data_IF_266431925482
#
_entry.id   IF_266431925482
#
_cell.length_a   1.000
_cell.length_b   1.000
_cell.length_c   1.000
_cell.angle_alpha   90.00
_cell.angle_beta   90.00
_cell.angle_gamma   90.00
#
_symmetry.space_group_name_H-M   'P 1'
#
loop_
_entity.id
_entity.type
_entity.pdbx_description
1 polymer ?
#
# COMPACT_ATOMS: atom_id res chain seq x y z
N UNK A 1 -34.47 -46.92 -53.85
CA UNK A 1 -34.94 -45.92 -53.20
C UNK A 1 -34.32 -44.58 -53.47
N UNK A 2 -34.94 -43.79 -54.42
CA UNK A 2 -35.94 -43.36 -54.42
C UNK A 2 -37.28 -42.11 -53.26
N UNK A 3 -37.23 -41.66 -53.31
CA UNK A 3 -37.32 -40.63 -54.18
C UNK A 3 -36.72 -39.53 -54.52
N UNK A 4 -36.72 -38.32 -54.98
CA UNK A 4 -37.80 -37.63 -56.39
C UNK A 4 -38.51 -37.09 -55.46
N UNK A 5 -39.07 -35.98 -55.83
CA UNK A 5 -39.28 -34.78 -57.46
C UNK A 5 -38.99 -33.54 -56.97
N UNK A 6 -39.70 -32.71 -57.20
CA UNK A 6 -38.79 -31.99 -59.22
C UNK A 6 -39.52 -30.94 -59.56
N UNK A 7 -38.44 -30.05 -59.93
CA UNK A 7 -38.85 -28.61 -60.86
C UNK A 7 -38.94 -27.28 -59.72
N UNK A 8 -39.17 -25.96 -60.40
CA UNK A 8 -38.60 -25.65 -61.63
C UNK A 8 -38.77 -24.36 -61.85
N UNK A 9 -38.59 -23.37 -62.00
CA UNK A 9 -39.05 -21.65 -63.00
C UNK A 9 -40.74 -21.33 -63.64
N UNK A 10 -40.35 -19.63 -63.36
CA UNK A 10 -41.25 -18.93 -64.02
C UNK A 10 -41.63 -17.37 -63.18
N UNK A 11 -40.50 -16.34 -63.14
CA UNK A 11 -41.19 -15.68 -63.22
C UNK A 11 -41.98 -14.72 -64.19
N UNK A 12 -42.60 -13.52 -63.37
CA UNK A 12 -43.58 -12.20 -64.09
C UNK A 12 -43.68 -11.48 -63.93
N UNK A 13 -43.81 -10.45 -64.34
CA UNK A 13 -43.59 -9.05 -63.92
C UNK A 13 -44.94 -7.75 -63.57
N UNK A 14 -44.83 -7.41 -62.35
CA UNK A 14 -46.21 -6.74 -62.13
C UNK A 14 -45.78 -5.18 -61.80
N UNK A 15 -46.12 -4.07 -62.04
CA UNK A 15 -46.51 -2.92 -61.61
C UNK A 15 -47.57 -2.57 -60.96
N UNK A 16 -47.68 -1.21 -59.88
CA UNK A 16 -48.36 -0.36 -60.16
C UNK A 16 -48.32 0.39 -58.86
N UNK A 17 -48.46 1.98 -58.52
CA UNK A 17 -48.83 2.91 -58.11
C UNK A 17 -48.83 3.25 -56.65
N UNK A 18 -48.10 3.64 -55.98
CA UNK A 18 -48.94 4.65 -55.92
C UNK A 18 -49.66 5.37 -54.33
N UNK A 19 -49.36 6.10 -53.46
CA UNK A 19 -49.76 6.67 -51.99
C UNK A 19 -48.93 7.85 -51.53
N UNK A 20 -49.86 8.79 -51.72
CA UNK A 20 -49.94 10.69 -51.15
C UNK A 20 -49.45 10.29 -50.20
N UNK A 21 -48.61 11.40 -49.32
CA UNK A 21 -48.66 12.46 -48.49
C UNK A 21 -48.82 13.69 -48.63
N UNK A 22 -48.96 14.72 -48.58
CA UNK A 22 -49.21 16.14 -47.83
C UNK A 22 -48.63 15.93 -46.21
N UNK A 23 -48.01 17.31 -45.79
CA UNK A 23 -48.83 18.68 -46.19
C UNK A 23 -47.59 19.42 -45.40
N UNK A 24 -47.44 20.69 -45.83
CA UNK A 24 -47.07 22.36 -45.69
C UNK A 24 -46.84 21.85 -43.83
N UNK A 25 -45.89 22.18 -43.07
CA UNK A 25 -45.54 23.45 -43.20
C UNK A 25 -43.98 23.71 -42.23
N UNK A 26 -43.62 25.20 -41.80
CA UNK A 26 -42.10 25.12 -41.57
C UNK A 26 -42.12 25.99 -40.19
N UNK A 27 -40.68 25.44 -39.52
CA UNK A 27 -40.27 25.72 -38.71
C UNK A 27 -38.99 25.85 -38.09
N UNK A 28 -38.51 27.09 -37.87
CA UNK A 28 -37.42 27.62 -37.15
C UNK A 28 -37.28 27.57 -35.82
N UNK A 29 -36.36 27.22 -35.04
CA UNK A 29 -35.78 26.81 -33.60
C UNK A 29 -34.53 26.29 -33.54
N UNK A 30 -33.39 26.51 -33.75
CA UNK A 30 -32.73 27.84 -32.44
C UNK A 30 -32.50 26.98 -31.28
N UNK A 31 -30.95 26.76 -31.16
CA UNK A 31 -30.22 27.14 -29.80
C UNK A 31 -31.23 26.33 -28.37
N UNK A 32 -30.68 25.33 -27.86
CA UNK A 32 -30.44 25.38 -26.32
C UNK A 32 -29.85 24.34 -25.90
N UNK A 33 -28.03 24.39 -26.12
CA UNK A 33 -27.29 23.37 -25.47
C UNK A 33 -26.94 23.50 -23.78
N UNK A 34 -26.21 23.63 -23.13
CA UNK A 34 -25.43 23.84 -21.98
C UNK A 34 -26.57 23.28 -20.95
N UNK A 35 -26.06 22.31 -20.06
CA UNK A 35 -26.99 22.59 -18.79
C UNK A 35 -26.30 21.33 -18.00
N UNK A 36 -26.07 19.70 -18.65
CA UNK A 36 -25.94 18.47 -17.60
C UNK A 36 -24.54 18.24 -17.70
N UNK A 37 -23.76 18.00 -19.05
CA UNK A 37 -22.23 17.67 -18.79
C UNK A 37 -21.36 18.36 -17.93
N UNK A 38 -21.48 19.57 -17.46
CA UNK A 38 -20.54 20.22 -16.18
C UNK A 38 -20.98 19.95 -15.20
N UNK A 39 -21.85 19.47 -14.72
CA UNK A 39 -22.45 19.27 -13.48
C UNK A 39 -21.93 17.86 -12.97
N UNK A 40 -21.93 16.91 -14.50
CA UNK A 40 -22.09 15.03 -14.58
C UNK A 40 -20.34 14.96 -14.28
N UNK A 41 -19.57 15.61 -15.24
CA UNK A 41 -17.83 16.26 -14.55
C UNK A 41 -17.48 16.14 -13.75
N UNK A 42 -18.05 17.34 -13.01
CA UNK A 42 -17.69 17.91 -11.38
C UNK A 42 -17.82 16.47 -10.89
N UNK A 43 -19.41 15.88 -10.65
CA UNK A 43 -19.81 14.72 -9.95
C UNK A 43 -18.64 13.61 -10.04
N UNK A 44 -18.32 12.89 -11.04
CA UNK A 44 -17.38 12.33 -11.33
C UNK A 44 -16.16 12.66 -10.78
N UNK A 45 -15.36 13.99 -11.19
CA UNK A 45 -13.93 14.18 -10.23
C UNK A 45 -13.99 14.15 -8.96
N UNK A 46 -15.59 14.48 -8.57
CA UNK A 46 -16.21 14.77 -6.58
C UNK A 46 -15.87 13.41 -6.21
N UNK A 47 -16.88 12.52 -6.78
CA UNK A 47 -16.71 11.11 -6.76
C UNK A 47 -15.45 10.00 -6.40
N UNK A 48 -14.81 10.19 -7.52
CA UNK A 48 -12.95 9.74 -7.65
C UNK A 48 -12.38 10.03 -6.51
N UNK A 49 -12.29 11.79 -6.20
CA UNK A 49 -11.73 12.04 -5.24
C UNK A 49 -12.30 11.54 -3.53
N UNK A 50 -13.32 11.19 -3.76
CA UNK A 50 -14.13 10.66 -2.40
C UNK A 50 -13.63 9.15 -2.62
N UNK A 51 -13.68 8.70 -3.44
CA UNK A 51 -12.92 6.87 -3.61
C UNK A 51 -11.30 7.00 -3.47
N UNK A 52 -10.81 8.35 -4.32
CA UNK A 52 -9.29 8.32 -3.80
C UNK A 52 -9.09 8.41 -1.86
N UNK A 53 -10.12 9.28 -1.64
CA UNK A 53 -10.09 9.85 -0.29
C UNK A 53 -10.36 8.31 0.75
N UNK A 54 -11.38 8.00 0.06
CA UNK A 54 -11.78 6.35 1.18
C UNK A 54 -10.59 5.39 0.41
N UNK A 55 -10.19 4.94 -0.09
CA UNK A 55 -8.85 4.27 -0.59
C UNK A 55 -7.40 5.12 0.33
N UNK A 56 -7.45 6.12 0.48
CA UNK A 56 -6.64 6.86 1.78
C UNK A 56 -6.63 6.02 2.82
N UNK A 57 -8.10 6.74 3.00
CA UNK A 57 -8.43 6.32 4.66
C UNK A 57 -8.40 4.97 5.15
N UNK A 58 -8.76 3.84 4.23
CA UNK A 58 -8.91 2.60 4.54
C UNK A 58 -7.18 2.42 4.61
N UNK A 59 -6.20 2.82 3.60
CA UNK A 59 -5.17 2.69 3.94
C UNK A 59 -4.17 2.61 4.81
N UNK A 60 -4.62 4.41 5.56
CA UNK A 60 -3.81 5.37 6.70
C UNK A 60 -4.77 4.12 7.79
N UNK A 61 -6.07 3.77 7.83
CA UNK A 61 -6.36 2.98 8.77
C UNK A 61 -5.96 1.57 9.20
N UNK A 62 -5.34 1.00 7.77
CA UNK A 62 -4.34 -0.22 8.18
C UNK A 62 -2.91 -0.15 8.29
N UNK A 63 -2.24 1.32 8.37
CA UNK A 63 -1.18 1.42 8.69
C UNK A 63 -1.22 1.75 10.12
N UNK A 64 -2.40 2.38 10.85
CA UNK A 64 -2.73 2.43 12.18
C UNK A 64 -3.03 1.33 13.15
N UNK A 65 -3.53 0.40 12.68
CA UNK A 65 -3.69 -1.27 12.87
C UNK A 65 -2.63 -1.84 12.96
N UNK A 66 -2.12 -1.59 11.94
CA UNK A 66 -0.15 -2.04 11.97
C UNK A 66 0.65 -1.23 13.69
N UNK A 67 0.30 0.27 13.25
CA UNK A 67 1.12 1.27 14.64
C UNK A 67 0.03 1.16 15.57
N UNK A 68 -0.34 -0.36 16.33
CA UNK A 68 -1.38 -0.85 16.56
C UNK A 68 -1.84 0.25 18.20
N UNK A 69 -2.66 0.99 17.81
CA UNK A 69 -3.48 1.68 18.96
C UNK A 69 -2.98 1.80 19.58
N UNK A 70 -1.82 3.15 20.25
CA UNK A 70 -1.86 3.97 21.15
C UNK A 70 -2.71 5.34 21.13
N UNK A 71 -3.84 4.68 21.42
CA UNK A 71 -5.26 5.46 21.97
C UNK A 71 -5.00 5.80 23.10
N UNK A 72 -4.31 7.09 23.82
CA UNK A 72 -3.99 7.20 25.13
C UNK A 72 -5.20 7.38 25.34
N UNK A 73 -6.51 6.55 26.06
CA UNK A 73 -7.33 6.69 26.79
C UNK A 73 -6.81 6.67 28.18
N UNK A 74 -5.79 7.21 28.73
CA UNK A 74 -5.67 7.98 30.06
C UNK A 74 -6.50 8.06 30.35
N UNK A 75 -7.20 7.56 31.85
CA UNK A 75 -8.42 7.78 32.51
C UNK A 75 -8.16 9.81 33.25
N UNK A 76 -8.63 10.49 32.74
CA UNK A 76 -8.83 11.87 32.87
C UNK A 76 -8.89 11.80 34.48
N UNK A 77 -7.88 12.09 35.26
CA UNK A 77 -8.13 12.19 36.58
C UNK A 77 -9.69 13.30 36.91
N UNK A 78 -10.17 12.56 37.90
CA UNK A 78 -11.16 13.70 38.06
C UNK A 78 -10.96 15.25 38.52
N UNK A 79 -11.50 16.15 38.07
CA UNK A 79 -11.52 17.23 38.19
C UNK A 79 -11.54 17.68 39.64
N UNK A 80 -10.41 18.56 40.16
CA UNK A 80 -10.47 18.52 41.78
C UNK A 80 -11.70 19.54 41.78
N UNK A 81 -12.58 19.01 42.92
CA UNK A 81 -14.25 19.34 43.00
C UNK A 81 -13.63 20.61 44.03
N UNK A 82 -14.33 21.68 43.97
CA UNK A 82 -14.07 23.05 44.48
C UNK A 82 -13.56 22.77 46.33
N UNK A 83 -13.25 23.47 46.86
CA UNK A 83 -12.60 23.41 48.33
C UNK A 83 -12.97 24.80 48.56
N UNK A 84 -14.09 25.15 49.43
CA UNK A 84 -14.89 26.24 49.89
C UNK A 84 -13.46 26.69 51.30
N UNK A 85 -12.79 27.84 51.16
CA UNK A 85 -11.94 28.29 52.25
C UNK A 85 -13.23 28.97 53.33
N UNK A 86 -13.72 28.29 54.22
CA UNK A 86 -14.37 28.96 55.30
C UNK A 86 -14.18 28.92 56.23
N UNK A 87 -13.64 29.75 57.41
CA UNK A 87 -12.90 29.77 58.82
C UNK A 87 -11.56 29.25 58.42
N UNK A 88 -10.53 29.80 59.61
CA UNK A 88 -10.69 30.46 60.35
C UNK A 88 -10.01 31.34 61.63
N UNK A 89 -9.47 32.43 61.39
CA UNK A 89 -8.03 33.06 62.79
C UNK A 89 -7.04 32.46 62.99
N UNK A 90 -6.14 32.90 63.46
CA UNK A 90 -4.64 32.63 64.14
C UNK A 90 -3.43 32.54 63.31
N UNK A 91 -2.52 32.56 63.11
CA UNK A 91 -1.65 33.61 64.16
C UNK A 91 -0.44 34.29 63.45
N UNK A 92 -0.23 35.60 63.54
CA UNK A 92 1.33 35.83 62.80
C UNK A 92 2.57 35.35 62.88
N UNK A 93 3.13 36.37 62.12
CA UNK A 93 4.83 36.70 62.22
C UNK A 93 5.00 37.43 61.11
N UNK A 94 5.49 38.54 60.96
CA UNK A 94 6.27 39.26 59.77
C UNK A 94 7.62 39.02 59.28
N UNK A 95 7.99 38.83 58.55
CA UNK A 95 9.57 38.67 58.14
C UNK A 95 9.57 39.64 56.71
N UNK A 96 10.30 40.36 56.51
CA UNK A 96 10.29 40.90 54.93
C UNK A 96 11.73 40.95 54.68
N UNK A 97 11.64 40.38 53.00
CA UNK A 97 13.09 40.14 52.46
C UNK A 97 13.59 41.25 51.59
N UNK A 98 14.57 42.04 52.66
CA UNK A 98 15.52 42.77 51.82
C UNK A 98 16.35 42.16 50.79
N UNK A 99 16.32 42.34 49.61
CA UNK A 99 17.08 42.21 48.32
C UNK A 99 17.84 43.23 47.70
N UNK A 100 19.47 43.80 47.90
CA UNK A 100 20.23 44.41 46.83
C UNK A 100 20.15 43.85 45.22
N UNK A 101 20.28 45.09 44.66
CA UNK A 101 20.19 44.75 43.09
C UNK A 101 21.58 44.25 42.72
N UNK A 102 21.78 43.58 41.84
CA UNK A 102 23.14 42.72 41.17
C UNK A 102 22.80 43.22 39.98
N UNK A 103 23.49 43.36 38.60
CA UNK A 103 23.67 44.33 37.70
C UNK A 103 23.65 43.43 36.29
N UNK A 104 22.52 43.91 35.05
CA UNK A 104 22.66 42.64 34.24
C UNK A 104 23.93 42.43 32.93
N UNK A 105 24.80 40.92 33.33
CA UNK A 105 25.44 40.89 32.73
C UNK A 105 24.52 40.20 31.43
N UNK A 106 24.92 40.31 29.84
CA UNK A 106 24.72 39.61 28.94
C UNK A 106 25.49 38.17 28.75
N UNK A 107 24.82 37.12 29.34
CA UNK A 107 25.69 35.85 28.96
C UNK A 107 25.01 35.53 27.63
N UNK A 108 26.03 35.71 26.60
CA UNK A 108 26.39 35.30 25.04
C UNK A 108 26.36 33.71 25.27
N UNK A 109 25.37 33.17 25.09
CA UNK A 109 25.58 31.44 24.87
C UNK A 109 25.90 31.32 23.44
N UNK A 110 27.20 30.68 23.67
CA UNK A 110 27.40 30.25 21.59
C UNK A 110 27.08 29.15 21.21
N UNK A 111 26.25 29.13 20.18
CA UNK A 111 25.76 28.05 19.67
C UNK A 111 26.91 26.98 19.05
N UNK A 112 26.63 25.76 19.33
CA UNK A 112 27.52 24.77 19.27
C UNK A 112 27.48 24.77 17.82
N UNK A 113 28.08 24.92 17.11
CA UNK A 113 28.47 23.98 15.38
C UNK A 113 27.45 23.31 15.28
N UNK A 114 26.18 23.32 14.28
CA UNK A 114 24.91 22.39 14.19
C UNK A 114 26.39 21.03 13.62
N UNK A 115 26.35 20.08 14.56
CA UNK A 115 26.96 18.81 14.30
C UNK A 115 25.85 17.75 12.89
N UNK A 116 26.42 17.48 11.68
CA UNK A 116 25.47 17.45 10.71
C UNK A 116 24.81 16.05 11.64
N UNK A 117 23.84 15.71 11.44
CA UNK A 117 23.03 14.59 12.19
C UNK A 117 22.87 13.19 11.47
N UNK A 118 23.99 12.85 11.37
CA UNK A 118 24.68 11.45 10.74
C UNK A 118 23.54 10.51 12.29
N UNK A 119 22.37 10.35 11.65
CA UNK A 119 21.87 8.91 12.12
C UNK A 119 22.84 7.98 12.18
N UNK A 120 22.63 7.37 13.59
CA UNK A 120 23.70 6.56 13.92
C UNK A 120 22.85 4.80 13.07
N UNK A 121 23.92 4.29 12.32
CA UNK A 121 23.78 3.39 11.53
C UNK A 121 22.97 2.07 11.65
N UNK A 122 21.97 1.49 11.46
CA UNK A 122 21.91 0.41 12.41
C UNK A 122 22.72 -0.66 12.79
N UNK A 123 22.31 -1.58 13.57
CA UNK A 123 23.54 -2.62 13.85
C UNK A 123 23.56 -3.42 12.86
N UNK A 124 21.97 -3.86 12.92
CA UNK A 124 21.76 -4.64 11.66
C UNK A 124 20.67 -4.21 10.72
N UNK A 125 20.75 -5.07 9.28
CA UNK A 125 19.68 -4.75 8.78
C UNK A 125 19.20 -6.10 8.01
N UNK A 126 17.30 -6.29 8.02
CA UNK A 126 16.70 -7.33 8.32
C UNK A 126 16.24 -7.25 6.77
N UNK A 127 15.99 -8.87 6.09
CA UNK A 127 14.94 -8.28 4.91
C UNK A 127 14.67 -9.73 5.17
N UNK A 128 13.26 -9.00 5.12
CA UNK A 128 12.04 -10.27 5.18
C UNK A 128 10.54 -10.21 3.64
N UNK A 129 11.30 -9.58 2.82
CA UNK A 129 10.15 -9.16 1.71
C UNK A 129 11.21 -10.50 0.89
N UNK A 130 10.84 -11.59 0.77
CA UNK A 130 11.38 -12.81 0.89
C UNK A 130 12.38 -13.90 1.94
N UNK A 131 13.28 -14.45 1.62
CA UNK A 131 13.86 -15.62 2.80
C UNK A 131 14.32 -14.85 3.67
N UNK A 132 14.85 -14.65 4.95
CA UNK A 132 14.99 -13.98 6.14
C UNK A 132 16.40 -13.93 5.75
N UNK A 133 16.98 -12.79 5.87
CA UNK A 133 18.24 -12.54 5.46
C UNK A 133 18.38 -11.48 6.81
N UNK A 134 19.97 -11.22 7.04
CA UNK A 134 20.33 -10.43 8.05
C UNK A 134 21.58 -9.90 7.49
N UNK A 135 22.27 -8.45 7.47
CA UNK A 135 23.04 -7.88 7.44
C UNK A 135 23.96 -6.94 8.49
N UNK A 136 24.85 -7.62 8.62
CA UNK A 136 25.57 -6.88 10.08
C UNK A 136 26.82 -5.86 9.53
N UNK A 137 27.10 -4.82 9.77
CA UNK A 137 28.16 -4.09 9.21
C UNK A 137 28.81 -4.18 7.52
N UNK A 138 27.32 -4.14 7.23
CA UNK A 138 27.18 -4.17 5.74
C UNK A 138 27.68 -5.27 5.01
N UNK A 139 27.63 -6.92 5.75
CA UNK A 139 27.64 -8.13 5.83
C UNK A 139 26.67 -9.09 5.78
N UNK A 140 26.53 -9.79 4.96
CA UNK A 140 25.31 -10.81 4.70
C UNK A 140 26.35 -11.89 6.54
N UNK A 141 25.47 -12.31 7.09
CA UNK A 141 25.79 -13.08 7.96
C UNK A 141 24.59 -14.56 8.69
N UNK A 142 25.18 -15.64 8.17
CA UNK A 142 24.75 -17.09 8.24
C UNK A 142 24.23 -16.98 9.58
N UNK A 143 22.47 -16.96 9.78
CA UNK A 143 21.61 -17.06 10.05
C UNK A 143 21.49 -18.74 10.67
N UNK A 144 22.37 -19.86 10.62
CA UNK A 144 21.95 -21.41 10.33
C UNK A 144 20.56 -21.39 10.19
N UNK A 145 20.13 -22.82 10.80
CA UNK A 145 19.44 -23.55 10.70
C UNK A 145 18.05 -23.20 11.10
N UNK A 146 17.43 -24.09 9.73
CA UNK A 146 15.74 -23.43 9.90
C UNK A 146 14.70 -23.16 10.81
N UNK A 147 14.74 -23.26 11.83
CA UNK A 147 13.90 -23.27 13.02
C UNK A 147 14.56 -21.68 13.49
N UNK A 148 15.65 -21.79 13.65
CA UNK A 148 16.92 -20.15 13.85
C UNK A 148 16.15 -19.19 12.73
N UNK A 149 16.32 -19.75 11.59
CA UNK A 149 16.21 -18.60 10.51
C UNK A 149 14.32 -18.19 10.65
N UNK A 150 13.73 -19.27 10.95
CA UNK A 150 12.10 -19.20 11.28
C UNK A 150 11.33 -18.29 12.73
N UNK A 151 12.34 -18.35 13.77
CA UNK A 151 12.65 -17.91 15.03
C UNK A 151 12.64 -16.25 14.72
N UNK A 152 13.92 -16.04 13.43
CA UNK A 152 14.30 -14.52 13.25
C UNK A 152 12.99 -14.13 12.38
N UNK A 153 12.45 -14.77 11.59
CA UNK A 153 11.15 -14.21 10.81
C UNK A 153 10.25 -13.90 11.54
N UNK A 154 9.43 -14.35 12.42
CA UNK A 154 8.83 -14.17 13.11
C UNK A 154 8.94 -12.63 14.34
N UNK A 155 9.97 -12.79 14.89
CA UNK A 155 10.71 -11.50 15.37
C UNK A 155 10.64 -10.49 14.37
N UNK A 156 11.05 -10.57 13.25
CA UNK A 156 10.94 -9.48 12.29
C UNK A 156 9.74 -8.89 11.93
N UNK A 157 9.03 -10.02 11.85
CA UNK A 157 7.22 -9.42 11.77
C UNK A 157 6.63 -8.76 12.59
N UNK A 158 7.15 -8.64 13.46
CA UNK A 158 7.10 -7.85 15.32
C UNK A 158 7.89 -6.65 15.74
N UNK A 159 8.58 -6.45 14.45
CA UNK A 159 9.89 -5.95 15.18
C UNK A 159 9.94 -4.12 16.21
N UNK A 160 10.36 -4.00 17.30
CA UNK A 160 9.74 -3.04 18.02
C UNK A 160 8.85 -3.39 19.07
N UNK A 161 8.25 -5.03 19.00
CA UNK A 161 7.13 -5.46 20.02
C UNK A 161 7.43 -6.27 20.10
N UNK A 162 6.88 -6.93 21.56
CA UNK A 162 7.63 -8.24 22.27
C UNK A 162 7.01 -9.54 21.89
N UNK A 163 7.58 -10.47 21.53
CA UNK A 163 6.81 -12.01 21.16
C UNK A 163 6.85 -12.64 22.20
N UNK A 164 5.70 -13.15 22.78
CA UNK A 164 6.26 -14.14 24.11
C UNK A 164 7.19 -15.15 23.80
N UNK A 165 7.61 -16.37 24.55
CA UNK A 165 8.11 -17.62 24.63
C UNK A 165 6.52 -18.36 24.00
N UNK A 166 5.72 -18.30 24.45
CA UNK A 166 4.89 -19.89 23.94
C UNK A 166 4.04 -19.67 22.68
N UNK A 167 4.15 -18.56 22.13
CA UNK A 167 3.84 -17.77 20.77
C UNK A 167 4.91 -18.15 19.82
N UNK A 168 6.39 -17.75 20.46
CA UNK A 168 7.33 -18.40 19.38
C UNK A 168 7.44 -19.67 19.45
N UNK A 169 6.71 -20.31 20.46
CA UNK A 169 6.79 -21.99 20.62
C UNK A 169 6.16 -22.55 19.78
N UNK A 170 4.88 -22.02 19.57
CA UNK A 170 3.50 -22.40 18.80
C UNK A 170 4.21 -22.40 17.35
N UNK A 171 4.62 -21.45 16.81
CA UNK A 171 4.74 -20.70 15.41
C UNK A 171 5.99 -21.79 15.22
N UNK A 172 6.82 -21.70 15.72
CA UNK A 172 8.13 -23.16 15.53
C UNK A 172 7.72 -23.87 15.56
N UNK A 173 6.46 -24.73 16.03
CA UNK A 173 6.38 -26.06 16.02
C UNK A 173 5.24 -26.40 15.70
N UNK A 174 4.18 -25.18 15.39
CA UNK A 174 2.89 -25.48 14.66
C UNK A 174 2.23 -26.72 15.21
N UNK A 175 1.90 -25.93 16.70
CA UNK A 175 1.34 -26.66 17.45
C UNK A 175 2.31 -28.38 18.47
N UNK A 176 3.12 -28.55 17.47
CA UNK A 176 3.65 -29.80 18.20
C UNK A 176 4.66 -29.69 18.52
N UNK A 177 5.00 -28.72 19.97
CA UNK A 177 6.46 -28.72 20.47
C UNK A 177 6.73 -30.14 21.20
N UNK A 178 8.51 -30.63 21.07
CA UNK A 178 9.18 -31.51 21.45
C UNK A 178 9.48 -30.89 22.94
N UNK A 179 9.21 -31.88 24.07
CA UNK A 179 9.90 -31.53 25.60
C UNK A 179 11.00 -30.04 25.71
N UNK A 180 12.15 -30.81 24.89
CA UNK A 180 13.16 -29.57 24.49
C UNK A 180 13.00 -28.44 23.61
N UNK A 181 11.74 -27.76 23.61
CA UNK A 181 11.08 -26.67 22.93
C UNK A 181 11.86 -25.60 23.35
N UNK A 182 12.01 -25.54 24.98
CA UNK A 182 12.03 -24.08 25.17
C UNK A 182 14.10 -24.36 25.21
N UNK A 183 14.68 -25.23 25.67
CA UNK A 183 16.22 -25.03 25.76
C UNK A 183 16.36 -24.53 24.16
N UNK A 184 15.43 -26.10 23.22
CA UNK A 184 15.94 -25.53 21.65
C UNK A 184 16.54 -23.47 21.11
N UNK A 185 14.97 -22.97 21.59
CA UNK A 185 14.33 -21.43 21.42
C UNK A 185 15.74 -21.15 22.19
N UNK A 186 16.24 -21.10 23.86
CA UNK A 186 17.25 -20.35 23.95
C UNK A 186 18.97 -20.83 23.15
N UNK A 187 18.65 -21.86 22.78
CA UNK A 187 19.90 -21.93 22.17
C UNK A 187 19.79 -21.20 20.27
N UNK A 188 19.08 -21.00 19.79
CA UNK A 188 18.49 -20.40 18.88
C UNK A 188 18.81 -18.88 19.09
N UNK A 189 18.09 -18.57 20.24
CA UNK A 189 18.68 -17.33 20.42
C UNK A 189 20.19 -17.00 20.99
N UNK A 190 20.42 -17.46 21.07
CA UNK A 190 22.05 -17.59 21.72
C UNK A 190 22.85 -17.36 20.49
N UNK A 191 23.05 -18.46 19.66
CA UNK A 191 22.97 -18.10 18.34
C UNK A 191 23.30 -16.94 17.49
N UNK A 192 21.86 -16.55 17.46
CA UNK A 192 21.41 -15.05 16.77
C UNK A 192 22.20 -14.12 17.57
N UNK A 193 21.72 -14.23 19.05
CA UNK A 193 23.05 -12.68 19.63
C UNK A 193 24.23 -13.26 18.99
N UNK A 194 25.05 -14.40 18.88
CA UNK A 194 26.17 -14.27 18.83
C UNK A 194 26.71 -13.53 16.81
N UNK A 195 25.24 -13.90 16.56
CA UNK A 195 25.84 -13.79 14.71
C UNK A 195 25.09 -12.01 14.62
N UNK A 196 24.22 -11.75 15.24
CA UNK A 196 24.33 -10.74 15.10
C UNK A 196 24.88 -9.27 16.05
N UNK A 197 25.32 -9.44 16.41
CA UNK A 197 26.48 -8.90 17.09
C UNK A 197 27.69 -9.35 17.75
N UNK A 198 28.34 -9.58 16.55
CA UNK A 198 30.06 -10.25 16.88
C UNK A 198 30.59 -10.24 17.89
N UNK A 199 30.84 -8.49 17.38
CA UNK A 199 32.00 -7.76 18.35
C UNK A 199 31.53 -7.41 19.75
N UNK A 200 29.85 -8.14 20.24
CA UNK A 200 29.41 -7.95 21.78
C UNK A 200 30.40 -8.56 22.78
N UNK A 201 30.97 -7.54 23.60
CA UNK A 201 31.93 -8.31 25.06
C UNK A 201 31.28 -9.11 25.64
N UNK A 202 32.45 -10.22 26.36
CA UNK A 202 31.53 -11.29 27.18
C UNK A 202 30.92 -10.36 28.03
N UNK A 203 29.38 -10.98 28.55
CA UNK A 203 29.32 -10.77 29.80
C UNK A 203 28.24 -9.44 29.84
N UNK A 204 28.10 -8.55 28.58
CA UNK A 204 27.79 -7.16 27.61
C UNK A 204 26.06 -8.04 27.80
N UNK A 205 24.82 -7.26 27.81
CA UNK A 205 23.40 -7.66 27.37
C UNK A 205 23.89 -7.61 25.58
N UNK A 206 22.40 -8.13 25.12
CA UNK A 206 22.38 -7.95 23.67
C UNK A 206 21.43 -6.41 23.26
N UNK A 207 21.53 -6.44 22.78
CA UNK A 207 20.71 -4.74 22.03
C UNK A 207 20.18 -4.84 21.22
N UNK A 208 20.44 -6.28 20.51
CA UNK A 208 19.55 -6.07 18.53
C UNK A 208 18.30 -7.52 19.05
N UNK A 209 18.82 -8.05 20.19
CA UNK A 209 18.12 -9.35 20.11
C UNK A 209 17.80 -9.12 21.78
N UNK A 210 17.03 -8.63 22.22
CA UNK A 210 16.92 -8.27 23.53
C UNK A 210 15.56 -9.41 23.97
N UNK A 211 15.82 -9.82 25.42
CA UNK A 211 14.94 -10.51 26.43
C UNK A 211 14.10 -9.65 26.99
N UNK A 212 12.67 -9.47 27.17
CA UNK A 212 11.55 -8.69 27.51
C UNK A 212 10.56 -9.59 28.36
N UNK A 213 10.39 -8.81 29.50
CA UNK A 213 9.33 -10.03 30.39
C UNK A 213 9.70 -11.61 30.30
N UNK A 214 8.26 -12.19 29.65
CA UNK A 214 8.07 -13.61 29.57
C UNK A 214 8.69 -13.44 27.55
N UNK A 215 9.20 -12.89 27.50
CA UNK A 215 9.75 -12.72 25.99
C UNK A 215 10.65 -12.48 24.98
N UNK A 216 10.99 -12.31 23.77
CA UNK A 216 11.98 -11.56 22.89
C UNK A 216 11.70 -10.66 21.89
N UNK A 217 12.55 -9.70 21.83
CA UNK A 217 12.15 -8.10 21.33
C UNK A 217 13.37 -8.16 20.30
N UNK A 218 13.08 -7.87 18.93
CA UNK A 218 14.03 -6.79 18.34
C UNK A 218 13.67 -5.65 18.59
N UNK A 219 15.01 -4.94 18.92
CA UNK A 219 15.14 -3.25 18.91
C UNK A 219 15.23 -2.05 17.90
N UNK A 220 13.88 -2.07 17.25
CA UNK A 220 13.19 -1.01 16.16
C UNK A 220 14.64 0.39 16.24
N UNK A 221 15.11 0.60 16.79
CA UNK A 221 15.81 1.83 17.69
C UNK A 221 16.90 1.72 16.67
N UNK A 222 17.94 0.15 16.57
CA UNK A 222 18.97 -0.29 16.28
C UNK A 222 18.95 -1.00 15.05
N UNK A 223 17.73 -1.29 14.39
CA UNK A 223 17.83 -2.08 13.27
C UNK A 223 16.91 -1.64 12.19
N UNK A 224 16.75 -1.91 11.14
CA UNK A 224 15.88 -1.74 9.48
C UNK A 224 15.10 -2.94 9.32
N UNK A 225 14.58 -2.45 8.68
CA UNK A 225 13.47 -3.93 8.03
C UNK A 225 13.44 -3.70 6.79
N UNK A 226 13.73 -4.27 5.80
CA UNK A 226 13.51 -3.78 3.94
C UNK A 226 11.10 -3.67 4.04
N UNK A 227 10.65 -4.58 5.06
CA UNK A 227 9.41 -4.05 5.01
C UNK A 227 8.80 -3.14 5.29
N UNK A 228 9.41 -2.17 6.44
CA UNK A 228 8.99 -0.73 6.67
C UNK A 228 9.69 0.05 5.69
N UNK A 229 11.09 -0.05 4.97
CA UNK A 229 11.50 0.98 3.86
C UNK A 229 10.11 0.33 2.59
N UNK A 230 10.13 -0.54 2.10
CA UNK A 230 9.40 -0.56 1.31
C UNK A 230 7.63 -0.37 1.22
N UNK A 231 6.94 -0.21 2.65
CA UNK A 231 5.79 0.74 2.86
C UNK A 231 6.44 2.30 2.77
N UNK A 232 6.82 2.61 3.00
CA UNK A 232 7.99 4.02 2.97
C UNK A 232 7.63 4.48 1.57
N UNK A 233 8.66 3.61 0.84
CA UNK A 233 8.48 3.74 -0.46
C UNK A 233 7.11 3.80 -1.29
N UNK A 234 6.67 2.82 -1.14
CA UNK A 234 4.90 3.11 -1.75
C UNK A 234 4.32 4.09 -0.97
N UNK A 235 4.18 4.60 0.07
CA UNK A 235 3.45 5.73 0.66
C UNK A 235 4.16 6.84 -0.13
N UNK A 236 5.26 7.26 -0.25
CA UNK A 236 6.17 8.24 -1.13
C UNK A 236 5.68 8.01 -2.73
N UNK A 237 5.68 7.02 -3.38
CA UNK A 237 5.15 6.75 -4.83
C UNK A 237 3.34 7.30 -5.01
N UNK A 238 2.90 6.73 -4.03
CA UNK A 238 1.59 7.42 -3.68
C UNK A 238 1.22 8.79 -3.18
N UNK A 239 1.76 9.46 -2.80
CA UNK A 239 1.50 10.75 -2.65
C UNK A 239 2.58 11.69 -4.11
N UNK A 240 3.70 10.93 -4.28
CA UNK A 240 3.75 11.45 -5.68
C UNK A 240 2.82 11.75 -7.09
N UNK A 241 2.27 10.47 -6.96
CA UNK A 241 1.25 10.33 -7.66
C UNK A 241 -0.11 11.55 -7.49
N UNK A 242 0.01 11.27 -6.40
CA UNK A 242 -1.30 12.42 -5.30
C UNK A 242 -0.81 13.86 -5.85
N UNK A 243 0.33 14.40 -6.71
CA UNK A 243 0.90 15.72 -6.52
C UNK A 243 1.27 16.03 -8.23
N UNK A 244 0.77 15.09 -9.03
CA UNK A 244 1.04 14.88 -10.45
C UNK A 244 2.36 14.88 -10.82
N UNK A 245 3.09 13.82 -9.78
CA UNK A 245 4.81 14.10 -9.96
C UNK A 245 4.97 12.32 -10.67
N UNK A 246 4.33 11.70 -11.66
CA UNK A 246 4.32 10.54 -11.91
C UNK A 246 5.84 9.69 -12.45
N UNK A 247 7.00 10.60 -12.59
CA UNK A 247 8.38 10.12 -12.67
C UNK A 247 9.07 10.03 -11.32
N UNK A 248 8.18 10.84 -10.15
CA UNK A 248 8.71 10.75 -9.07
C UNK A 248 8.04 9.12 -8.41
N UNK A 249 6.89 9.33 -8.86
CA UNK A 249 6.70 7.98 -8.28
C UNK A 249 6.81 6.83 -8.66
N UNK A 250 7.13 6.61 -10.21
CA UNK A 250 7.79 5.06 -11.04
C UNK A 250 9.11 5.09 -9.87
N UNK A 251 10.48 6.37 -9.69
CA UNK A 251 11.44 5.94 -8.98
C UNK A 251 10.95 5.08 -7.84
N UNK A 252 10.13 6.10 -7.00
CA UNK A 252 9.68 5.24 -5.70
C UNK A 252 9.31 3.84 -5.79
N UNK A 253 8.41 3.92 -6.57
CA UNK A 253 7.32 2.42 -6.11
C UNK A 253 8.46 1.13 -7.29
N UNK A 254 9.70 1.62 -7.83
CA UNK A 254 10.63 0.77 -8.47
C UNK A 254 11.58 0.88 -7.50
N UNK A 255 12.01 1.33 -6.84
CA UNK A 255 12.74 1.50 -5.59
C UNK A 255 12.68 0.61 -4.28
N UNK A 256 10.91 0.65 -4.20
CA UNK A 256 9.99 -0.44 -2.98
C UNK A 256 10.53 -1.73 -4.32
N UNK A 257 9.51 -2.11 -4.98
CA UNK A 257 9.41 -3.25 -5.76
C UNK A 257 11.27 -4.21 -5.79
N UNK A 258 12.47 -3.08 -6.05
CA UNK A 258 13.70 -4.09 -5.77
C UNK A 258 13.94 -4.59 -4.68
N UNK A 259 13.26 -4.40 -3.47
CA UNK A 259 13.55 -4.84 -2.34
C UNK A 259 12.65 -6.24 -2.27
N UNK A 260 12.16 -6.75 -3.09
CA UNK A 260 11.39 -8.05 -3.13
C UNK A 260 12.56 -9.05 -3.78
N UNK A 261 12.57 -10.47 -2.88
CA UNK A 261 13.42 -11.22 -3.31
C UNK A 261 12.56 -12.94 -3.30
N UNK A 262 11.38 -12.71 -2.91
CA UNK A 262 10.23 -13.86 -2.93
C UNK A 262 9.25 -13.31 -2.06
N UNK A 263 8.70 -14.29 -1.68
CA UNK A 263 7.23 -14.86 -0.59
C UNK A 263 7.82 -13.99 0.43
N UNK A 264 7.07 -13.24 0.81
CA UNK A 264 7.42 -12.18 2.44
C UNK A 264 7.88 -13.30 3.44
N UNK A 265 8.50 -12.98 4.42
CA UNK A 265 8.45 -14.49 5.44
C UNK A 265 8.78 -15.67 5.09
N UNK A 266 9.63 -15.95 4.02
CA UNK A 266 9.37 -17.13 3.61
C UNK A 266 9.28 -18.27 4.45
N UNK A 267 10.11 -18.32 5.94
CA UNK A 267 10.11 -19.85 6.12
C UNK A 267 9.10 -19.87 7.30
N UNK A 268 8.24 -18.89 7.50
CA UNK A 268 6.89 -18.66 8.30
C UNK A 268 5.30 -18.20 7.75
N UNK A 269 5.48 -18.08 5.96
CA UNK A 269 4.35 -17.52 5.41
C UNK A 269 3.43 -17.86 5.93
N UNK A 270 3.04 -19.28 5.86
CA UNK A 270 1.35 -19.84 6.19
C UNK A 270 1.53 -20.40 7.65
N UNK A 271 2.18 -19.77 8.68
CA UNK A 271 2.08 -19.85 10.61
C UNK A 271 0.84 -18.87 10.64
N UNK A 272 0.13 -19.43 11.58
CA UNK A 272 -0.75 -18.76 12.15
C UNK A 272 -0.72 -17.09 12.71
N UNK A 273 0.46 -16.72 13.19
CA UNK A 273 1.03 -15.81 13.74
C UNK A 273 1.88 -14.41 12.70
N UNK A 274 2.09 -14.77 11.43
CA UNK A 274 2.83 -14.10 10.63
C UNK A 274 1.88 -13.90 9.25
N UNK A 275 1.45 -15.25 8.65
CA UNK A 275 0.22 -14.98 7.55
C UNK A 275 -0.09 -14.06 7.11
N UNK A 276 -0.90 -13.41 8.22
CA UNK A 276 -1.46 -12.07 8.35
C UNK A 276 -1.06 -11.04 7.19
N UNK A 277 0.32 -10.97 7.79
CA UNK A 277 0.77 -10.03 7.38
C UNK A 277 2.10 -10.07 6.34
N UNK A 278 2.06 -11.35 6.14
CA UNK A 278 2.53 -11.77 4.91
C UNK A 278 1.33 -11.32 3.61
N UNK A 279 0.16 -11.78 3.82
CA UNK A 279 -0.79 -11.71 2.98
C UNK A 279 -1.10 -9.71 2.67
N UNK A 280 -0.97 -9.01 3.64
CA UNK A 280 -1.12 -7.74 3.89
C UNK A 280 -0.36 -6.65 2.88
N UNK A 281 1.22 -7.45 2.95
CA UNK A 281 2.29 -7.63 2.14
C UNK A 281 2.35 -7.73 0.54
N UNK A 282 1.44 -8.84 0.53
CA UNK A 282 1.69 -8.91 -0.96
C UNK A 282 0.73 -8.42 -1.40
N UNK A 283 -0.58 -7.93 -0.91
CA UNK A 283 -1.34 -7.11 -1.44
C UNK A 283 -1.17 -5.66 -2.07
N UNK A 284 -0.28 -5.16 -0.69
CA UNK A 284 0.74 -3.71 -0.96
C UNK A 284 1.45 -4.00 -2.24
N UNK A 285 1.96 -5.08 -2.37
CA UNK A 285 3.23 -5.08 -3.53
C UNK A 285 1.99 -5.34 -5.06
N UNK A 286 1.08 -5.51 -5.28
CA UNK A 286 0.29 -6.21 -6.18
C UNK A 286 -0.30 -4.62 -6.39
N UNK A 287 -1.18 -3.87 -5.07
CA UNK A 287 -1.22 -2.18 -5.39
C UNK A 287 0.22 -1.42 -6.45
N UNK A 288 1.59 -1.47 -5.61
CA UNK A 288 2.51 -0.89 -5.61
C UNK A 288 2.84 -1.40 -7.63
N UNK A 289 2.46 -2.68 -8.33
CA UNK A 289 2.61 -2.78 -9.75
C UNK A 289 1.11 -1.92 -10.12
N UNK A 290 0.29 -1.47 -9.79
CA UNK A 290 -0.94 -1.28 -10.26
C UNK A 290 -0.30 0.38 -10.33
N UNK A 291 0.41 0.19 -9.21
CA UNK A 291 0.49 2.03 -8.67
C UNK A 291 1.89 2.44 -10.27
N UNK A 292 2.82 1.61 -10.05
CA UNK A 292 3.58 2.05 -11.19
C UNK A 292 3.20 1.65 -12.34
N UNK A 293 2.58 0.84 -13.08
CA UNK A 293 1.81 0.75 -14.10
C UNK A 293 1.20 2.04 -14.71
N UNK A 294 0.07 2.78 -13.53
CA UNK A 294 -0.29 3.78 -13.38
C UNK A 294 0.47 5.16 -14.20
N UNK A 295 1.78 5.48 -13.34
CA UNK A 295 2.80 6.21 -13.36
C UNK A 295 3.09 6.09 -14.78
N UNK A 296 3.46 4.63 -15.39
CA UNK A 296 4.02 4.62 -16.55
C UNK A 296 3.10 5.09 -17.81
N UNK A 297 1.63 5.17 -17.94
CA UNK A 297 0.53 5.76 -18.39
C UNK A 297 0.55 7.29 -17.93
N UNK A 298 0.78 7.53 -17.17
CA UNK A 298 1.34 9.36 -16.76
C UNK A 298 2.13 9.91 -17.79
N UNK A 299 3.28 9.12 -17.74
CA UNK A 299 4.34 9.64 -18.81
C UNK A 299 4.30 9.41 -19.65
N UNK A 300 4.01 8.75 -20.42
CA UNK A 300 3.36 8.05 -21.74
C UNK A 300 3.77 6.88 -22.17
N UNK A 301 4.87 6.03 -21.49
CA UNK A 301 5.22 4.82 -21.26
C UNK A 301 4.23 3.15 -21.51
N UNK A 302 3.48 3.75 -22.88
CA UNK A 302 2.07 2.86 -22.94
C UNK A 302 2.72 1.28 -22.97
N UNK A 303 3.84 0.91 -23.84
CA UNK A 303 4.31 -0.89 -23.74
C UNK A 303 5.02 -1.07 -23.26
N UNK A 304 5.20 -0.10 -21.91
CA UNK A 304 5.92 -0.86 -21.26
C UNK A 304 5.18 -1.06 -20.35
N UNK A 305 4.22 -0.41 -20.07
CA UNK A 305 2.65 -0.57 -19.07
C UNK A 305 1.79 -2.08 -19.76
N UNK A 306 1.80 -1.97 -21.12
CA UNK A 306 1.07 -3.47 -21.69
C UNK A 306 2.27 -4.35 -21.36
N UNK A 307 3.30 -4.73 -21.23
CA UNK A 307 3.52 -5.86 -21.33
C UNK A 307 3.94 -6.14 -19.57
N UNK A 308 3.81 -4.94 -18.80
CA UNK A 308 3.89 -5.59 -17.33
C UNK A 308 2.58 -5.98 -16.66
N UNK A 309 1.24 -5.23 -17.48
CA UNK A 309 -0.27 -5.84 -16.86
C UNK A 309 -0.49 -6.77 -17.49
N UNK A 310 0.10 -7.34 -19.01
CA UNK A 310 -0.12 -8.54 -19.61
C UNK A 310 -0.10 -9.60 -18.41
N UNK A 311 1.11 -9.58 -18.01
CA UNK A 311 1.59 -10.66 -17.42
C UNK A 311 1.06 -10.54 -15.88
N UNK A 312 0.51 -8.75 -15.35
CA UNK A 312 -0.14 -9.19 -13.60
C UNK A 312 -1.65 -9.46 -13.57
N UNK A 313 -2.37 -9.13 -15.11
CA UNK A 313 -3.93 -9.34 -15.01
C UNK A 313 -3.95 -11.12 -15.78
N UNK A 314 -2.79 -11.70 -15.97
CA UNK A 314 -2.84 -13.37 -16.11
C UNK A 314 -2.63 -13.87 -14.67
N UNK A 315 -1.86 -13.07 -13.83
CA UNK A 315 -1.68 -14.01 -12.50
C UNK A 315 -2.55 -13.52 -11.17
N UNK A 316 -3.01 -12.16 -11.95
CA UNK A 316 -4.44 -11.88 -10.84
C UNK A 316 -5.80 -11.12 -11.38
N UNK A 317 -6.10 -12.18 -12.53
CA UNK A 317 -7.31 -11.82 -13.01
C UNK A 317 -8.75 -11.45 -12.68
N UNK A 318 -9.10 -11.74 -11.90
CA UNK A 318 -9.81 -10.49 -10.67
C UNK A 318 -9.56 -9.28 -10.18
N UNK A 319 -8.17 -8.60 -10.29
CA UNK A 319 -7.57 -7.40 -10.03
C UNK A 319 -8.46 -6.67 -11.42
N UNK A 320 -9.42 -6.02 -11.06
CA UNK A 320 -9.92 -5.21 -12.21
C UNK A 320 -9.28 -3.81 -12.30
N UNK A 321 -8.13 -3.50 -11.77
CA UNK A 321 -7.32 -2.40 -11.78
C UNK A 321 -6.41 -2.68 -12.25
N UNK A 322 -5.88 -3.39 -12.56
CA UNK A 322 -5.02 -4.37 -13.18
C UNK A 322 -5.72 -4.13 -14.98
N UNK A 323 -7.03 -5.29 -14.64
CA UNK A 323 -7.87 -4.67 -15.98
C UNK A 323 -7.90 -3.92 -16.40
N UNK A 324 -8.15 -2.91 -15.90
CA UNK A 324 -8.78 -1.00 -16.22
C UNK A 324 -7.10 -0.14 -17.01
N UNK A 325 -5.98 -0.63 -16.38
CA UNK A 325 -4.99 -0.12 -16.03
C UNK A 325 -4.67 -0.68 -18.22
N UNK A 326 -4.68 -1.91 -18.08
CA UNK A 326 -4.18 -2.92 -19.33
C UNK A 326 -5.31 -1.91 -20.44
N UNK A 327 -6.40 -2.29 -20.12
CA UNK A 327 -7.25 -1.89 -21.41
C UNK A 327 -7.04 -0.47 -22.01
N UNK A 328 -6.69 0.53 -20.47
CA UNK A 328 -6.09 2.15 -21.31
C UNK A 328 -5.11 1.90 -22.00
N UNK A 329 -3.89 0.80 -21.20
CA UNK A 329 -2.75 1.15 -22.18
C UNK A 329 -2.99 0.90 -23.47
N UNK A 330 -3.57 -0.33 -23.74
CA UNK A 330 -3.54 -0.98 -25.26
C UNK A 330 -4.17 -0.35 -26.01
N UNK A 331 -5.56 0.97 -25.18
CA UNK A 331 -6.09 1.65 -26.15
C UNK A 331 -5.22 2.69 -26.68
N UNK A 332 -4.01 3.26 -25.93
CA UNK A 332 -3.45 4.48 -26.26
C UNK A 332 -2.06 3.93 -27.47
N UNK A 333 -1.76 2.85 -26.90
CA UNK A 333 -1.53 2.26 -28.02
C UNK A 333 -1.95 1.76 -29.46
N UNK A 334 -3.25 2.41 -29.92
CA UNK A 334 -3.89 1.89 -30.85
C UNK A 334 -4.80 0.17 -30.99
N UNK A 335 -3.96 -0.31 -30.12
CA UNK A 335 -4.51 -1.48 -30.18
C UNK A 335 -6.04 -1.88 -29.76
N UNK A 336 -6.79 -0.89 -29.90
CA UNK A 336 -8.64 -1.18 -29.59
C UNK A 336 -9.45 -2.10 -29.48
N UNK A 337 -9.43 -3.03 -30.29
CA UNK A 337 -9.53 -4.41 -30.14
C UNK A 337 -9.80 -5.41 -29.07
N UNK A 338 -8.08 -5.49 -28.67
CA UNK A 338 -7.36 -5.94 -27.65
C UNK A 338 -7.91 -5.65 -26.39
N UNK A 339 -7.74 -4.02 -26.39
CA UNK A 339 -8.26 -3.35 -24.71
C UNK A 339 -10.04 -4.30 -25.07
N UNK A 340 -10.69 -4.06 -25.45
CA UNK A 340 -12.21 -4.50 -25.94
C UNK A 340 -12.52 -6.06 -25.04
N UNK A 341 -10.97 -6.49 -26.01
CA UNK A 341 -11.58 -7.85 -25.66
C UNK A 341 -10.63 -8.49 -23.96
N UNK A 342 -9.91 -7.54 -23.41
CA UNK A 342 -9.14 -7.74 -21.78
C UNK A 342 -10.66 -7.18 -21.20
N UNK A 343 -11.30 -6.22 -21.60
CA UNK A 343 -12.41 -5.83 -20.93
C UNK A 343 -13.39 -7.26 -20.83
N UNK A 344 -13.94 -7.56 -21.93
CA UNK A 344 -15.00 -8.37 -21.65
C UNK A 344 -14.63 -9.75 -21.21
N UNK A 345 -13.32 -10.38 -21.18
CA UNK A 345 -13.00 -11.56 -20.34
C UNK A 345 -13.06 -11.37 -19.05
N UNK A 346 -12.15 -9.83 -18.39
CA UNK A 346 -12.47 -10.25 -16.96
C UNK A 346 -13.96 -10.11 -16.77
N UNK A 347 -14.81 -9.47 -17.49
CA UNK A 347 -16.48 -9.05 -16.74
C UNK A 347 -16.80 -10.68 -17.11
N UNK A 348 -16.68 -11.21 -18.27
CA UNK A 348 -16.95 -12.86 -17.89
C UNK A 348 -16.79 -13.51 -16.65
N UNK A 349 -15.32 -13.08 -16.33
CA UNK A 349 -14.70 -14.30 -15.41
C UNK A 349 -15.38 -13.79 -14.07
N UNK A 350 -15.55 -12.55 -14.20
CA UNK A 350 -16.52 -11.89 -12.59
C UNK A 350 -17.94 -12.36 -12.45
N UNK A 351 -18.26 -12.97 -13.15
CA UNK A 351 -19.87 -12.97 -13.49
C UNK A 351 -19.96 -15.09 -13.30
N UNK A 352 -18.42 -15.61 -13.67
CA UNK A 352 -18.40 -16.87 -13.82
C UNK A 352 -17.80 -17.67 -12.54
N UNK A 353 -17.01 -16.86 -12.07
CA UNK A 353 -16.28 -17.09 -10.53
C UNK A 353 -16.58 -16.49 -9.41
N UNK A 354 -17.25 -15.40 -9.61
CA UNK A 354 -17.98 -14.78 -7.92
C UNK A 354 -19.64 -14.05 -8.05
N UNK A 355 -19.56 -14.13 -9.72
CA UNK A 355 -21.29 -14.16 -9.82
C UNK A 355 -21.83 -12.20 -9.25
N UNK A 356 -20.62 -12.20 -9.66
CA UNK A 356 -20.79 -10.44 -9.73
C UNK A 356 -20.88 -9.50 -10.91
N UNK A 357 -21.36 -8.23 -10.92
CA UNK A 357 -21.27 -7.27 -12.39
C UNK A 357 -19.32 -6.72 -12.20
N UNK A 358 -18.95 -6.28 -13.04
CA UNK A 358 -17.91 -5.39 -12.64
C UNK A 358 -18.42 -4.00 -12.10
N UNK A 359 -16.70 -3.11 -11.51
CA UNK A 359 -17.30 -1.95 -11.50
C UNK A 359 -18.07 -1.12 -12.05
N UNK A 360 -18.24 0.03 -12.02
CA UNK A 360 -18.85 1.06 -12.94
C UNK A 360 -17.29 1.78 -13.56
N UNK A 361 -16.72 1.61 -13.04
CA UNK A 361 -14.90 2.41 -14.05
C UNK A 361 -15.09 1.14 -15.00
N UNK A 362 -14.88 0.05 -15.20
CA UNK A 362 -14.58 -0.92 -16.03
C UNK A 362 -15.79 -0.41 -16.90
N UNK A 363 -16.73 -0.70 -16.87
CA UNK A 363 -18.31 0.13 -17.87
C UNK A 363 -17.75 1.18 -18.26
N UNK A 364 -17.21 1.96 -17.13
CA UNK A 364 -17.20 3.69 -18.09
C UNK A 364 -15.70 3.34 -19.40
N UNK A 365 -15.42 2.94 -18.67
CA UNK A 365 -14.08 2.58 -20.23
C UNK A 365 -14.45 2.02 -20.83
N UNK A 366 -15.18 1.06 -20.77
CA UNK A 366 -15.44 0.21 -22.60
C UNK A 366 -16.53 1.53 -22.81
N UNK A 367 -17.31 2.12 -22.32
CA UNK A 367 -18.07 3.02 -22.98
C UNK A 367 -17.06 4.21 -23.72
N UNK A 368 -15.96 4.41 -23.11
CA UNK A 368 -15.13 5.86 -23.67
C UNK A 368 -14.41 5.11 -24.56
N UNK A 369 -13.85 3.72 -24.77
CA UNK A 369 -13.05 2.94 -25.81
C UNK A 369 -14.04 3.02 -26.67
N UNK A 370 -15.32 2.73 -26.85
CA UNK A 370 -16.07 2.83 -28.26
C UNK A 370 -16.51 3.76 -28.70
N UNK A 371 -16.42 5.13 -27.78
CA UNK A 371 -17.14 6.54 -28.61
C UNK A 371 -15.76 7.16 -28.74
N UNK A 372 -14.21 6.80 -28.72
CA UNK A 372 -13.10 7.22 -28.52
C UNK A 372 -13.19 8.78 -28.25
N UNK A 373 -13.52 8.66 -27.02
CA UNK A 373 -13.82 9.47 -25.59
C UNK A 373 -12.41 10.75 -25.78
N UNK A 374 -12.41 11.71 -26.18
CA UNK A 374 -11.23 12.25 -26.02
C UNK A 374 -10.04 12.52 -24.48
N UNK A 375 -10.86 12.45 -23.93
CA UNK A 375 -9.98 11.90 -22.08
C UNK A 375 -9.02 10.88 -21.98
N UNK A 376 -9.39 9.79 -23.49
CA UNK A 376 -8.17 8.91 -23.01
C UNK A 376 -7.11 8.83 -23.89
N UNK A 377 -7.57 9.89 -24.54
CA UNK A 377 -5.59 10.77 -25.57
C UNK A 377 -4.68 10.97 -24.41
N UNK A 378 -3.96 10.29 -24.37
CA UNK A 378 -2.43 10.81 -23.36
C UNK A 378 -2.31 12.18 -23.78
N UNK A 379 -2.21 13.67 -22.98
CA UNK A 379 -1.45 14.39 -23.34
C UNK A 379 -0.21 15.13 -22.00
N UNK A 380 0.83 15.07 -23.03
CA UNK A 380 1.61 15.19 -21.67
C UNK A 380 1.65 16.54 -20.81
N UNK A 381 1.93 16.26 -19.37
CA UNK A 381 1.68 17.08 -18.70
C UNK A 381 2.75 18.75 -19.05
N UNK A 382 2.33 19.67 -18.99
CA UNK A 382 3.27 21.10 -19.35
C UNK A 382 3.61 21.16 -18.76
N UNK A 383 4.67 20.60 -18.30
CA UNK A 383 6.03 21.05 -16.90
C UNK A 383 6.69 20.20 -16.64
N UNK A 384 7.75 19.80 -16.69
CA UNK A 384 9.13 18.59 -16.54
C UNK A 384 9.98 18.53 -17.30
N UNK A 385 10.97 19.46 -17.61
CA UNK A 385 11.95 20.28 -18.68
C UNK A 385 13.00 19.70 -17.67
N UNK A 386 14.10 18.73 -18.32
CA UNK A 386 15.31 18.56 -17.78
C UNK A 386 15.83 18.79 -16.62
#
# INVERSE_FOLDING_TARGET
MTNEKTNVDTMVIGERTGGRRSRVESGRRSSRGNGHGNGDARRIAELEREVRELRRANEMLKVYFAQGLDLDLAPTPPASAAFDPATGDRDGTEITPTMPPVAAGTVRWATPPARASRTPRPLAEFRALGPIEAVVAGRLVDLGAPKQRALLAVLVSKVGQPVAVDVIVEELWTGNPPPSAITSLQAYVANLRRVLEPDRAPRTPATVLRTFGRGYLLDNRVVEVDVHRFSERATAGWRALDRGEPRQALREFEAGLTLWRGQAYAEVADTGYVRPEAARLEELRLSVVEGRCAALLAVGAHEMAVAELEAFTQAHPLREYGCELLSLALYRSGRQAEALAVLRTNQKRLAEELGIDPRPALQHLENEILNHAPALDWRPVPGGGI
#
